data_IF_082097638568
#
_entry.id   IF_082097638568
#
_cell.length_a   1.000
_cell.length_b   1.000
_cell.length_c   1.000
_cell.angle_alpha   90.00
_cell.angle_beta   90.00
_cell.angle_gamma   90.00
#
_symmetry.space_group_name_H-M   'P 1'
#
loop_
_entity.id
_entity.type
_entity.pdbx_description
1 polymer ?
#
# COMPACT_ATOMS: atom_id res chain seq x y z
N UNK A 1 3.16 43.36 -62.21
CA UNK A 1 4.41 43.24 -61.85
C UNK A 1 4.03 42.81 -59.80
N UNK A 2 4.94 42.27 -59.60
CA UNK A 2 4.63 41.96 -57.70
C UNK A 2 5.18 42.70 -56.91
N UNK A 3 4.35 42.59 -55.91
CA UNK A 3 5.58 42.73 -54.42
C UNK A 3 4.42 42.57 -53.18
N UNK A 4 4.17 41.50 -52.31
CA UNK A 4 3.63 41.60 -50.97
C UNK A 4 4.60 41.72 -49.92
N UNK A 5 5.11 42.22 -49.05
CA UNK A 5 5.40 41.77 -47.80
C UNK A 5 4.23 41.17 -46.57
N UNK A 6 4.94 40.01 -46.78
CA UNK A 6 4.88 39.47 -45.02
C UNK A 6 4.62 40.07 -43.73
N UNK A 7 3.19 39.39 -43.36
CA UNK A 7 3.25 39.54 -41.56
C UNK A 7 2.21 38.29 -41.19
N UNK A 8 3.10 37.15 -40.86
CA UNK A 8 3.24 36.73 -39.93
C UNK A 8 2.04 35.74 -39.55
N UNK A 9 2.34 34.54 -39.22
CA UNK A 9 1.39 33.09 -38.82
C UNK A 9 0.90 33.44 -37.47
N UNK A 10 -0.47 33.68 -37.06
CA UNK A 10 -0.85 33.23 -35.48
C UNK A 10 -0.72 31.88 -35.19
N UNK A 11 0.06 31.47 -34.80
CA UNK A 11 0.25 30.13 -33.43
C UNK A 11 -1.08 29.52 -33.19
N UNK A 12 -1.49 28.84 -33.54
CA UNK A 12 -2.73 27.97 -32.99
C UNK A 12 -2.25 27.07 -32.04
N UNK A 13 -3.25 27.44 -31.00
CA UNK A 13 -2.87 27.11 -29.93
C UNK A 13 -3.75 25.41 -29.53
N UNK A 14 -2.67 23.72 -30.23
CA UNK A 14 -3.43 22.89 -30.40
C UNK A 14 -4.00 22.63 -29.05
N UNK A 15 -4.84 22.17 -28.36
CA UNK A 15 -5.30 22.05 -27.14
C UNK A 15 -4.92 20.39 -27.48
N UNK A 16 -3.83 20.00 -26.52
CA UNK A 16 -3.52 18.69 -26.51
C UNK A 16 -4.51 17.95 -25.42
N UNK A 17 -5.20 17.04 -26.20
CA UNK A 17 -6.63 16.07 -25.92
C UNK A 17 -5.22 15.12 -24.54
N UNK A 18 -5.94 15.02 -23.60
CA UNK A 18 -4.69 14.04 -22.85
C UNK A 18 -4.52 12.65 -23.43
N UNK A 19 -3.28 12.51 -23.46
CA UNK A 19 -2.93 10.89 -23.95
C UNK A 19 -3.75 9.86 -23.43
N UNK A 20 -4.40 9.38 -24.21
CA UNK A 20 -4.85 7.76 -23.18
C UNK A 20 -3.51 7.26 -22.47
N UNK A 21 -4.00 6.86 -20.87
CA UNK A 21 -2.89 6.67 -20.31
C UNK A 21 -2.59 5.21 -20.77
N UNK A 22 -1.22 4.93 -20.38
CA UNK A 22 -0.58 3.76 -21.22
C UNK A 22 -0.95 2.80 -20.18
N UNK A 23 -1.83 1.59 -20.95
CA UNK A 23 -2.47 0.25 -20.49
C UNK A 23 -1.91 0.27 -18.86
N UNK A 24 -2.76 0.15 -18.49
CA UNK A 24 -2.05 0.03 -16.55
C UNK A 24 -1.23 -1.19 -16.52
N UNK A 25 -0.10 -1.30 -15.74
CA UNK A 25 0.89 -2.60 -16.00
C UNK A 25 0.02 -3.56 -15.18
N UNK A 26 0.12 -4.43 -15.86
CA UNK A 26 -0.18 -5.81 -15.82
C UNK A 26 0.82 -6.18 -14.42
N UNK A 27 0.24 -5.68 -13.19
CA UNK A 27 1.81 -5.52 -12.19
C UNK A 27 1.88 -6.30 -11.55
N UNK A 28 2.76 -7.47 -11.88
CA UNK A 28 3.21 -8.21 -11.04
C UNK A 28 3.20 -8.65 -9.84
N UNK A 29 2.23 -8.61 -8.98
CA UNK A 29 3.07 -8.62 -7.92
C UNK A 29 2.81 -9.92 -6.91
N UNK A 30 4.81 -9.82 -7.08
CA UNK A 30 5.26 -11.31 -6.70
C UNK A 30 5.78 -10.69 -5.21
N UNK A 31 5.29 -10.72 -4.34
CA UNK A 31 5.44 -11.20 -3.01
C UNK A 31 6.29 -12.12 -2.56
N UNK A 32 7.77 -12.34 -2.05
CA UNK A 32 8.31 -13.28 -1.57
C UNK A 32 7.30 -13.76 -0.16
N UNK A 33 5.75 -13.86 -0.35
CA UNK A 33 4.97 -14.28 0.56
C UNK A 33 3.54 -14.44 0.34
N UNK A 34 2.82 -13.67 0.93
CA UNK A 34 1.02 -14.32 0.61
C UNK A 34 -0.18 -13.25 -0.07
N UNK A 35 -0.53 -14.00 -0.72
CA UNK A 35 -1.75 -13.81 -1.61
C UNK A 35 -3.28 -14.05 -0.81
N UNK A 36 -3.82 -13.33 -1.17
CA UNK A 36 -5.39 -13.32 -0.51
C UNK A 36 -6.45 -12.72 -1.97
N UNK A 37 -7.52 -13.11 -1.78
CA UNK A 37 -8.54 -12.90 -2.48
C UNK A 37 -9.03 -11.27 -2.13
N UNK A 38 -9.33 -10.66 -3.48
CA UNK A 38 -10.30 -9.58 -2.95
C UNK A 38 -11.36 -9.28 -1.92
N UNK A 39 -11.85 -10.18 -1.80
CA UNK A 39 -13.40 -10.49 -1.23
C UNK A 39 -12.55 -10.85 0.24
N UNK A 40 -11.30 -11.06 0.64
CA UNK A 40 -11.15 -11.46 2.31
C UNK A 40 -11.79 -10.69 3.22
N UNK A 41 -12.41 -11.31 3.75
CA UNK A 41 -13.60 -10.17 4.69
C UNK A 41 -12.15 -9.28 5.88
N UNK A 42 -11.11 -10.26 6.48
CA UNK A 42 -10.16 -9.81 7.46
C UNK A 42 -9.20 -10.20 7.19
N UNK A 43 -7.66 -9.64 7.41
CA UNK A 43 -6.86 -10.31 7.26
C UNK A 43 -6.14 -10.58 8.95
N UNK A 44 -5.70 -11.26 9.12
CA UNK A 44 -4.93 -11.90 10.73
C UNK A 44 -3.51 -12.18 10.80
N UNK A 45 -3.23 -11.74 11.24
CA UNK A 45 -1.46 -11.58 10.93
C UNK A 45 -1.33 -12.55 12.50
N UNK A 46 -0.72 -13.33 12.64
CA UNK A 46 -0.13 -14.02 14.26
C UNK A 46 1.54 -13.61 14.25
N UNK A 47 1.81 -13.36 15.62
CA UNK A 47 2.82 -12.52 15.79
C UNK A 47 3.66 -13.71 16.84
N UNK A 48 4.70 -14.39 17.07
CA UNK A 48 5.32 -14.73 18.33
C UNK A 48 6.09 -14.23 19.01
N UNK A 49 5.78 -13.38 19.91
CA UNK A 49 6.28 -12.63 20.72
C UNK A 49 7.65 -13.09 21.42
N UNK A 50 8.19 -14.38 21.95
CA UNK A 50 9.08 -15.60 22.00
C UNK A 50 9.75 -14.67 23.37
N UNK A 51 10.89 -13.90 23.36
CA UNK A 51 11.69 -13.83 24.57
C UNK A 51 11.25 -11.93 24.91
N UNK A 52 10.67 -11.22 23.50
CA UNK A 52 9.72 -10.24 23.50
C UNK A 52 8.69 -10.08 24.36
N UNK A 53 7.89 -10.94 25.03
CA UNK A 53 6.82 -10.74 25.51
C UNK A 53 7.11 -10.16 26.96
N UNK A 54 6.20 -9.50 27.65
CA UNK A 54 6.12 -8.20 28.38
C UNK A 54 6.03 -7.04 27.63
N UNK A 55 6.20 -6.58 26.44
CA UNK A 55 6.60 -5.44 26.23
C UNK A 55 4.98 -4.88 25.15
N UNK A 56 5.25 -3.66 24.29
CA UNK A 56 4.13 -2.96 24.05
C UNK A 56 4.75 -3.60 22.60
N UNK A 57 3.62 -4.15 21.81
CA UNK A 57 3.46 -4.44 20.70
C UNK A 57 2.48 -3.17 19.78
N UNK A 58 3.41 -2.92 18.78
CA UNK A 58 2.80 -1.94 17.61
C UNK A 58 2.51 -2.44 16.27
N UNK A 59 1.23 -3.01 15.47
CA UNK A 59 1.26 -3.33 14.28
C UNK A 59 1.07 -2.37 13.30
N UNK A 60 1.59 -1.68 12.22
CA UNK A 60 1.04 -0.74 11.50
C UNK A 60 1.24 -1.24 9.81
N UNK A 61 -0.12 -1.08 9.20
CA UNK A 61 -0.09 -1.33 8.21
C UNK A 61 0.08 -0.55 7.12
N UNK A 62 0.74 -0.36 5.72
CA UNK A 62 1.05 0.81 5.07
C UNK A 62 0.66 -0.05 3.49
N UNK A 63 -0.09 1.08 2.53
CA UNK A 63 0.89 0.94 1.40
C UNK A 63 1.47 0.92 0.41
N UNK A 64 1.72 -0.24 0.12
CA UNK A 64 3.41 -0.74 -1.07
C UNK A 64 2.93 -0.23 -2.24
N UNK A 65 2.34 -0.85 -2.71
CA UNK A 65 1.88 -0.94 -4.54
C UNK A 65 0.47 -0.67 -4.41
N UNK A 66 -0.42 0.27 -3.65
CA UNK A 66 -1.89 -0.41 -3.64
C UNK A 66 -2.52 0.84 -4.60
N UNK A 67 -3.81 0.26 -5.54
CA UNK A 67 -4.57 1.00 -6.53
C UNK A 67 -5.12 2.36 -5.86
N UNK A 68 -5.05 3.33 -6.16
CA UNK A 68 -5.44 4.38 -5.43
C UNK A 68 -5.05 5.37 -4.40
N UNK A 69 -3.95 4.57 -3.85
CA UNK A 69 -3.17 4.85 -2.28
C UNK A 69 -2.07 4.74 -2.70
N UNK A 70 -1.46 6.46 -2.56
CA UNK A 70 -0.02 6.79 -2.10
C UNK A 70 0.49 5.70 -1.23
N UNK A 71 1.90 5.39 -2.15
CA UNK A 71 3.10 4.27 -1.47
C UNK A 71 3.35 4.88 0.11
N UNK A 72 3.79 3.90 0.62
CA UNK A 72 3.48 4.33 2.49
C UNK A 72 2.87 4.91 3.17
N UNK A 73 2.01 5.12 2.39
CA UNK A 73 0.78 5.48 3.49
C UNK A 73 0.12 4.62 3.92
N UNK A 74 0.30 5.03 5.57
CA UNK A 74 -0.55 4.31 6.75
C UNK A 74 -1.96 3.68 6.28
N UNK A 75 -2.23 2.50 6.64
CA UNK A 75 -3.65 2.51 5.89
C UNK A 75 -4.34 2.12 7.31
N UNK A 76 -3.74 1.34 8.40
CA UNK A 76 -4.12 1.42 10.01
C UNK A 76 -3.00 1.14 11.24
N UNK A 77 -3.36 1.11 12.15
CA UNK A 77 -2.41 0.91 13.16
C UNK A 77 -3.46 0.40 14.45
N UNK A 78 -2.71 -1.12 15.19
CA UNK A 78 -3.42 -1.87 16.58
C UNK A 78 -1.81 -1.41 17.27
N UNK A 79 -2.50 -1.51 18.12
CA UNK A 79 -1.53 -1.68 19.65
C UNK A 79 -1.98 -2.92 20.84
N UNK A 80 -1.13 -3.63 21.56
CA UNK A 80 -1.30 -4.61 22.41
C UNK A 80 -0.42 -4.60 23.21
N UNK A 81 -0.14 -4.43 24.77
CA UNK A 81 0.42 -4.88 25.62
C UNK A 81 0.47 -5.80 26.43
N UNK A 82 1.47 -6.89 25.90
CA UNK A 82 1.64 -8.29 26.58
C UNK A 82 2.25 -8.08 28.06
N UNK A 83 1.27 -9.13 28.27
CA UNK A 83 2.21 -10.09 30.11
C UNK A 83 3.36 -10.56 29.25
N UNK A 84 4.33 -10.35 30.44
CA UNK A 84 5.96 -11.79 30.23
C UNK A 84 5.22 -12.96 30.27
N UNK A 85 5.75 -13.80 29.62
CA UNK A 85 5.36 -15.20 29.07
C UNK A 85 4.27 -15.26 27.99
N UNK A 86 3.48 -14.25 27.43
CA UNK A 86 2.48 -14.23 26.92
C UNK A 86 3.07 -14.75 25.29
N UNK A 87 3.13 -16.18 24.84
CA UNK A 87 3.37 -16.52 23.36
C UNK A 87 3.02 -15.94 22.32
N UNK A 88 2.09 -15.04 22.16
CA UNK A 88 1.84 -14.31 20.95
C UNK A 88 0.60 -13.19 21.03
N UNK A 89 0.83 -12.46 19.99
CA UNK A 89 0.02 -11.53 19.80
C UNK A 89 -0.74 -11.29 17.99
N UNK A 90 -1.87 -11.05 18.24
CA UNK A 90 -2.66 -10.79 16.92
C UNK A 90 -2.74 -9.93 16.02
N UNK A 91 -2.66 -9.38 15.38
CA UNK A 91 -2.73 -7.92 14.55
C UNK A 91 -4.18 -8.39 13.31
N UNK A 92 -5.47 -7.56 13.48
CA UNK A 92 -6.18 -7.69 12.46
C UNK A 92 -6.44 -6.45 11.53
N UNK A 93 -6.32 -6.35 10.24
CA UNK A 93 -6.37 -5.55 8.81
C UNK A 93 -8.20 -5.78 8.88
N UNK A 94 -8.95 -5.15 8.85
CA UNK A 94 -10.17 -4.96 7.87
C UNK A 94 -10.04 -4.15 6.74
N UNK A 95 -11.11 -4.30 5.72
CA UNK A 95 -11.27 -3.35 4.73
C UNK A 95 -11.99 -2.21 5.07
N UNK A 96 -11.35 -1.14 4.69
CA UNK A 96 -11.89 0.32 4.72
C UNK A 96 -12.77 0.44 3.53
N UNK A 97 -13.31 -0.15 2.57
CA UNK A 97 -13.95 -0.09 1.54
C UNK A 97 -14.06 -1.92 1.26
N UNK A 98 -15.29 -2.40 0.56
CA UNK A 98 -15.11 -3.60 0.26
C UNK A 98 -16.08 -3.22 -1.84
N UNK A 99 -14.92 -4.52 -2.32
CA UNK A 99 -13.62 -5.08 -2.06
C UNK A 99 -12.52 -4.54 -1.91
N UNK A 100 -11.59 -4.96 -1.42
CA UNK A 100 -10.16 -4.09 -1.11
C UNK A 100 -9.80 -3.80 -2.37
N UNK A 101 -8.70 -2.32 -2.24
CA UNK A 101 -7.86 -2.20 -2.97
C UNK A 101 -7.15 -3.01 -3.75
N UNK A 102 -7.11 -3.79 -4.85
CA UNK A 102 -6.15 -4.66 -5.30
C UNK A 102 -4.52 -4.07 -5.15
N UNK A 103 -3.66 -4.72 -4.56
CA UNK A 103 -1.59 -4.84 -4.51
C UNK A 103 -1.50 -5.12 -3.48
N UNK A 104 -0.17 -4.40 -3.52
CA UNK A 104 0.64 -5.14 -2.09
C UNK A 104 0.35 -4.01 -0.97
N UNK A 105 0.71 -4.80 0.00
CA UNK A 105 0.29 -4.08 1.41
C UNK A 105 1.51 -5.18 2.16
N UNK A 106 1.68 -3.76 3.11
CA UNK A 106 3.30 -4.07 4.23
C UNK A 106 2.53 -4.11 5.74
N UNK A 107 2.45 -5.24 6.52
CA UNK A 107 2.78 -4.80 8.10
C UNK A 107 3.80 -4.88 8.54
N UNK A 108 4.16 -3.41 9.39
CA UNK A 108 4.98 -3.52 10.39
C UNK A 108 5.08 -4.10 11.89
N UNK A 109 5.51 -4.99 12.36
CA UNK A 109 5.39 -4.94 13.98
C UNK A 109 6.61 -4.46 14.88
N UNK A 110 6.38 -3.26 15.72
CA UNK A 110 7.30 -2.78 16.55
C UNK A 110 7.35 -3.03 17.62
N UNK A 111 8.34 -3.68 18.73
CA UNK A 111 7.92 -3.65 19.86
C UNK A 111 8.64 -2.32 20.85
N UNK A 112 8.14 -1.70 21.72
CA UNK A 112 8.65 -0.71 22.12
C UNK A 112 9.24 0.50 21.17
N UNK A 113 8.78 0.61 20.52
CA UNK A 113 9.19 1.60 19.04
C UNK A 113 10.32 0.76 18.20
N UNK A 114 10.65 0.23 18.55
CA UNK A 114 11.50 -0.76 17.57
C UNK A 114 10.99 -1.75 16.69
N UNK A 115 11.59 -1.72 15.42
CA UNK A 115 10.59 -2.81 14.42
C UNK A 115 11.78 -3.56 14.74
N UNK A 116 11.13 -5.01 14.55
CA UNK A 116 11.17 -6.32 15.17
C UNK A 116 10.57 -7.72 14.10
N UNK A 117 9.76 -6.68 13.16
CA UNK A 117 9.40 -7.77 12.03
C UNK A 117 8.78 -6.97 10.92
N UNK A 118 8.43 -7.70 10.04
CA UNK A 118 7.75 -6.81 8.61
C UNK A 118 7.19 -8.45 7.86
N UNK A 119 6.07 -7.74 7.48
CA UNK A 119 5.44 -8.61 6.33
C UNK A 119 4.58 -8.27 5.35
N UNK A 120 4.89 -8.99 4.25
CA UNK A 120 4.29 -8.33 2.93
C UNK A 120 3.17 -9.75 2.24
N UNK A 121 1.88 -9.06 1.99
CA UNK A 121 1.08 -9.43 1.68
C UNK A 121 0.16 -8.97 0.02
N UNK A 122 -0.22 -9.41 -0.73
CA UNK A 122 -0.95 -9.18 -1.86
C UNK A 122 -2.18 -9.28 -1.59
N UNK A 123 -3.52 -8.44 -2.08
CA UNK A 123 -4.82 -8.58 -2.31
C UNK A 123 -5.09 -8.37 -3.42
N UNK A 124 -5.50 -9.96 -4.40
CA UNK A 124 -5.78 -9.48 -5.57
C UNK A 124 -6.61 -10.66 -6.51
#
# INVERSE_FOLDING_TARGET
>A
MPHLPRAAAVVALALLAPAPLPAQPTRTYIPDGFAFPLSTPRFTYHFPTGNLSGRRFEGTWFAETVEGVPADQRIDSAAVDTKPGQASVFFTLAPSRTPWPPGLYRLEIRADGRLVHQERFVLR
#
